data_IF_323262416137
#
_entry.id   IF_323262416137
#
_cell.length_a   1.000
_cell.length_b   1.000
_cell.length_c   1.000
_cell.angle_alpha   90.00
_cell.angle_beta   90.00
_cell.angle_gamma   90.00
#
_symmetry.space_group_name_H-M   'P 1'
#
loop_
_entity.id
_entity.type
_entity.pdbx_description
1 polymer ?
#
# COMPACT_ATOMS: atom_id res chain seq x y z
N UNK A 1 -22.66 25.84 41.71
CA UNK A 1 -21.10 26.02 41.41
C UNK A 1 -21.22 24.50 40.93
N UNK A 2 -20.79 24.02 39.88
CA UNK A 2 -19.55 23.78 38.49
C UNK A 2 -19.13 22.92 39.03
N UNK A 3 -18.72 21.93 38.19
CA UNK A 3 -19.02 21.67 36.62
C UNK A 3 -18.60 20.72 36.53
N UNK A 4 -19.63 19.75 35.65
CA UNK A 4 -19.05 19.29 34.18
C UNK A 4 -17.69 18.94 33.87
N UNK A 5 -17.16 17.45 34.09
CA UNK A 5 -16.68 17.23 33.25
C UNK A 5 -16.93 15.69 32.52
N UNK A 6 -17.22 16.51 30.97
CA UNK A 6 -17.54 15.77 29.84
C UNK A 6 -16.77 14.26 29.64
N UNK A 7 -16.85 13.22 29.77
CA UNK A 7 -16.59 12.05 28.74
C UNK A 7 -17.13 12.25 27.47
N UNK A 8 -15.79 12.93 26.63
CA UNK A 8 -15.99 12.59 25.25
C UNK A 8 -16.85 11.36 24.89
N UNK A 9 -17.67 10.74 24.56
CA UNK A 9 -17.91 9.43 23.50
C UNK A 9 -17.23 9.66 22.18
N UNK A 10 -16.05 9.07 22.17
CA UNK A 10 -15.53 8.68 21.22
C UNK A 10 -16.67 8.25 20.36
N UNK A 11 -17.17 8.78 19.22
CA UNK A 11 -18.07 8.20 18.36
C UNK A 11 -17.04 6.90 17.66
N UNK A 12 -18.03 5.90 17.55
CA UNK A 12 -17.92 4.76 16.70
C UNK A 12 -17.61 5.30 15.22
N UNK A 13 -16.16 5.40 14.61
CA UNK A 13 -15.66 5.16 13.65
C UNK A 13 -15.21 3.82 12.94
N UNK A 14 -15.74 3.28 11.70
CA UNK A 14 -15.29 2.43 11.60
C UNK A 14 -13.50 2.16 11.29
N UNK A 15 -12.79 1.45 11.72
CA UNK A 15 -11.66 1.38 11.57
C UNK A 15 -11.07 0.84 10.37
N UNK A 16 -11.72 1.45 8.92
CA UNK A 16 -10.86 1.27 7.85
C UNK A 16 -9.50 1.70 7.89
N UNK A 17 -8.58 0.47 7.22
CA UNK A 17 -7.54 -0.36 7.33
C UNK A 17 -6.70 1.14 6.62
N UNK A 18 -5.93 1.67 6.92
CA UNK A 18 -4.89 2.71 6.43
C UNK A 18 -4.59 2.86 5.07
N UNK A 19 -4.56 1.24 4.44
CA UNK A 19 -4.81 1.05 3.25
C UNK A 19 -5.75 1.79 2.02
N UNK A 20 -6.90 1.61 2.93
CA UNK A 20 -8.01 2.45 2.48
C UNK A 20 -8.07 3.56 2.43
N UNK A 21 -7.76 3.98 3.08
CA UNK A 21 -7.20 5.34 3.38
C UNK A 21 -5.98 6.08 2.68
N UNK A 22 -5.37 5.27 1.99
CA UNK A 22 -4.06 5.69 1.11
C UNK A 22 -4.52 5.73 -0.27
N UNK A 23 -4.30 6.93 -1.33
CA UNK A 23 -4.45 7.06 -2.59
C UNK A 23 -3.11 6.82 -3.25
N UNK A 24 -2.55 7.17 -4.47
CA UNK A 24 -1.20 7.15 -5.52
C UNK A 24 -1.97 8.12 -6.22
N UNK A 25 -1.03 9.61 -6.47
CA UNK A 25 -1.46 10.52 -7.33
C UNK A 25 -0.23 10.62 -8.88
N UNK A 26 -0.88 9.81 -9.78
CA UNK A 26 0.29 9.81 -10.46
C UNK A 26 0.51 11.30 -11.59
N UNK A 27 1.79 11.40 -12.00
CA UNK A 27 1.81 12.84 -12.80
C UNK A 27 2.39 14.19 -11.86
N UNK A 28 2.57 13.61 -10.83
CA UNK A 28 2.32 14.99 -9.78
C UNK A 28 3.64 15.43 -9.39
N UNK A 29 4.37 16.71 -10.47
CA UNK A 29 5.47 16.87 -10.63
C UNK A 29 6.04 18.35 -9.27
N UNK A 30 5.19 18.49 -8.26
CA UNK A 30 5.30 19.69 -7.41
C UNK A 30 6.63 19.00 -6.20
N UNK A 31 6.58 20.10 -5.77
CA UNK A 31 7.44 19.68 -4.47
C UNK A 31 6.56 19.46 -3.30
N UNK A 32 6.65 18.95 -2.12
CA UNK A 32 6.05 18.53 -1.05
C UNK A 32 5.81 19.73 -0.23
N UNK A 33 6.09 20.72 0.05
CA UNK A 33 5.88 21.46 0.92
C UNK A 33 4.27 22.98 -0.50
N UNK A 34 4.76 22.62 -1.38
CA UNK A 34 4.12 23.23 -2.16
C UNK A 34 2.89 22.86 -2.36
N UNK A 35 3.03 21.36 -2.09
CA UNK A 35 1.60 20.29 -2.23
C UNK A 35 0.80 21.19 -1.11
N UNK A 36 1.31 20.47 -0.25
CA UNK A 36 0.92 20.56 1.19
C UNK A 36 0.22 21.60 1.28
N UNK A 37 0.73 22.94 0.94
CA UNK A 37 -0.08 24.28 1.35
C UNK A 37 -1.06 24.47 0.33
N UNK A 38 -0.71 23.93 -0.50
CA UNK A 38 -2.76 23.34 -2.03
C UNK A 38 -3.30 22.46 -1.32
N UNK A 39 -2.74 21.42 -1.02
CA UNK A 39 -3.87 20.54 -0.58
C UNK A 39 -4.90 20.70 0.78
N UNK A 40 -4.24 21.28 1.95
CA UNK A 40 -4.17 21.25 3.08
C UNK A 40 -5.79 22.17 2.64
N UNK A 41 -5.43 23.47 2.87
CA UNK A 41 -6.98 23.81 2.54
C UNK A 41 -8.23 23.47 1.70
N UNK A 42 -7.39 22.90 0.77
CA UNK A 42 -8.84 22.10 0.04
C UNK A 42 -9.26 20.85 0.85
N UNK A 43 -8.70 20.31 1.66
CA UNK A 43 -9.25 19.28 2.16
C UNK A 43 -10.11 19.48 3.88
N UNK A 44 -9.11 20.76 3.99
CA UNK A 44 -10.01 21.16 5.34
C UNK A 44 -11.42 21.76 5.09
N UNK A 45 -11.85 21.86 4.17
CA UNK A 45 -12.82 22.28 4.13
C UNK A 45 -14.21 21.63 3.90
N UNK A 46 -13.74 20.58 3.50
CA UNK A 46 -14.69 19.14 3.50
C UNK A 46 -14.69 18.15 4.52
N UNK A 47 -13.04 18.41 5.24
CA UNK A 47 -12.64 16.66 5.76
C UNK A 47 -12.34 17.49 7.05
N UNK A 48 -12.07 18.54 7.56
CA UNK A 48 -11.31 19.16 8.80
C UNK A 48 -9.39 19.31 9.02
N UNK A 49 -9.27 20.45 9.30
CA UNK A 49 -7.98 20.36 9.14
C UNK A 49 -6.80 19.50 9.31
N UNK A 50 -6.81 18.20 9.19
CA UNK A 50 -5.78 17.48 9.30
C UNK A 50 -6.03 16.54 8.66
N UNK A 51 -7.00 16.39 7.50
CA UNK A 51 -7.47 15.91 6.30
C UNK A 51 -6.59 14.72 5.83
N UNK A 52 -5.62 15.00 6.10
CA UNK A 52 -4.02 14.22 5.17
C UNK A 52 -3.38 14.23 6.81
N UNK A 53 -2.74 13.17 6.50
CA UNK A 53 -2.05 12.47 7.62
C UNK A 53 -0.53 12.20 6.81
N UNK A 54 -0.09 11.73 5.94
CA UNK A 54 0.93 11.62 5.31
C UNK A 54 0.52 11.75 3.89
N UNK A 55 1.98 12.45 2.81
CA UNK A 55 2.27 12.88 2.13
C UNK A 55 3.69 12.52 1.42
N UNK A 56 4.07 11.23 0.49
CA UNK A 56 5.36 10.46 0.22
C UNK A 56 5.22 11.01 -0.79
N UNK A 57 6.37 11.64 -1.68
CA UNK A 57 6.81 11.66 -3.07
C UNK A 57 7.45 10.72 -3.16
N UNK A 58 6.75 9.96 -4.02
CA UNK A 58 7.79 8.79 -5.21
C UNK A 58 7.65 8.87 -6.68
N UNK A 59 8.66 8.36 -7.13
CA UNK A 59 9.18 8.43 -8.37
C UNK A 59 8.40 9.19 -9.55
N UNK A 60 7.04 8.81 -9.66
CA UNK A 60 6.29 9.68 -11.09
C UNK A 60 5.19 10.20 -9.88
N UNK A 61 4.96 10.51 -8.68
CA UNK A 61 3.80 10.89 -8.27
C UNK A 61 3.58 11.05 -6.58
N UNK A 62 3.01 11.27 -6.29
CA UNK A 62 2.59 11.21 -4.38
C UNK A 62 1.53 10.09 -3.69
N UNK A 63 2.03 9.66 -2.58
CA UNK A 63 1.22 8.42 -1.94
C UNK A 63 0.46 9.39 -1.30
N UNK A 64 -0.60 9.41 -0.81
CA UNK A 64 -1.17 10.57 -0.16
C UNK A 64 -2.21 9.45 0.86
N UNK A 65 -1.65 9.75 2.79
CA UNK A 65 -2.52 9.03 3.35
C UNK A 65 -3.52 10.18 3.96
N UNK A 66 -5.10 10.13 3.96
CA UNK A 66 -6.08 10.82 4.46
C UNK A 66 -6.20 10.07 6.11
N UNK A 67 -6.91 10.97 6.80
CA UNK A 67 -7.18 10.71 8.44
C UNK A 67 -8.50 9.77 8.53
N UNK A 68 -9.31 9.73 7.64
CA UNK A 68 -10.54 9.18 7.14
C UNK A 68 -10.76 8.30 5.86
N UNK A 69 -11.59 7.49 5.45
CA UNK A 69 -11.53 6.74 4.37
C UNK A 69 -12.85 7.50 3.41
N UNK A 70 -13.40 8.51 4.00
CA UNK A 70 -14.34 9.43 3.07
C UNK A 70 -13.93 10.61 2.34
N UNK A 71 -12.56 11.13 2.97
CA UNK A 71 -11.64 12.48 2.12
C UNK A 71 -11.05 11.22 1.15
N UNK A 72 -10.46 9.75 1.42
CA UNK A 72 -10.09 8.54 0.74
C UNK A 72 -10.68 8.87 -0.41
N UNK A 73 -12.22 8.38 -0.46
CA UNK A 73 -12.89 8.42 -1.54
C UNK A 73 -13.15 9.73 -2.38
N UNK A 74 -13.45 10.88 -1.45
CA UNK A 74 -13.53 12.12 -2.02
C UNK A 74 -12.65 12.32 -3.03
N UNK A 75 -11.34 12.00 -2.60
CA UNK A 75 -10.39 12.78 -3.58
C UNK A 75 -10.03 11.17 -4.75
N UNK A 76 -10.14 9.86 -4.57
CA UNK A 76 -10.54 9.06 -5.41
C UNK A 76 -11.82 9.64 -6.64
N UNK A 77 -12.98 9.60 -6.18
CA UNK A 77 -14.23 10.13 -7.11
C UNK A 77 -14.01 11.53 -8.07
N UNK A 78 -13.67 12.33 -7.16
CA UNK A 78 -13.37 14.01 -7.71
C UNK A 78 -11.91 14.44 -7.79
N UNK A 79 -11.00 13.84 -7.21
CA UNK A 79 -9.36 14.27 -7.77
C UNK A 79 -9.58 15.82 -6.81
N UNK A 80 -8.57 16.42 -7.31
CA UNK A 80 -8.16 17.90 -6.66
C UNK A 80 -7.62 18.70 -7.99
N UNK A 81 -7.31 19.88 -8.26
CA UNK A 81 -7.01 20.81 -8.72
C UNK A 81 -5.27 21.71 -8.10
N UNK A 82 -4.26 21.20 -8.56
CA UNK A 82 -3.05 21.79 -8.45
C UNK A 82 -2.63 22.92 -9.89
N UNK A 83 -2.57 24.21 -9.68
CA UNK A 83 -1.76 24.87 -10.67
C UNK A 83 -3.09 24.97 -12.02
N UNK A 84 -4.40 24.86 -12.29
CA UNK A 84 -5.34 24.31 -13.09
C UNK A 84 -5.90 23.46 -13.63
N UNK A 85 -4.71 22.57 -13.52
CA UNK A 85 -4.24 20.88 -13.53
C UNK A 85 -5.88 20.09 -12.49
N UNK A 86 -6.40 19.09 -12.96
CA UNK A 86 -7.00 17.90 -12.65
C UNK A 86 -6.03 16.59 -12.21
N UNK A 87 -6.33 16.62 -10.98
CA UNK A 87 -5.93 15.03 -10.89
C UNK A 87 -6.34 14.33 -10.03
N UNK A 88 -6.26 13.46 -10.69
CA UNK A 88 -7.15 11.74 -10.27
C UNK A 88 -6.57 11.36 -9.04
N UNK A 89 -7.13 10.58 -7.83
CA UNK A 89 -6.43 9.53 -6.96
C UNK A 89 -6.99 8.25 -7.38
N UNK A 90 -5.59 7.38 -7.67
CA UNK A 90 -5.97 6.17 -7.70
C UNK A 90 -5.76 5.15 -6.50
N UNK A 91 -6.84 4.28 -6.09
CA UNK A 91 -6.31 3.58 -4.99
C UNK A 91 -5.40 2.40 -4.90
N UNK A 92 -4.66 3.00 -4.16
CA UNK A 92 -3.35 1.80 -3.37
C UNK A 92 -4.03 0.40 -3.10
N UNK A 93 -4.47 -0.22 -3.92
CA UNK A 93 -4.50 -2.27 -4.41
C UNK A 93 -3.02 -2.55 -3.89
N UNK A 94 -3.17 -3.37 -2.82
CA UNK A 94 -2.20 -4.34 -3.45
C UNK A 94 -1.86 -4.84 -4.43
N UNK A 95 -0.50 -4.40 -5.14
CA UNK A 95 -0.24 -4.91 -6.16
C UNK A 95 0.16 -5.86 -6.36
N UNK A 96 0.48 -6.71 -7.26
CA UNK A 96 1.31 -7.64 -7.35
C UNK A 96 2.70 -7.23 -7.46
N UNK A 97 3.40 -8.25 -6.61
CA UNK A 97 4.73 -7.73 -6.22
C UNK A 97 5.76 -8.84 -6.51
N UNK A 98 7.14 -8.38 -7.25
CA UNK A 98 7.86 -9.38 -7.65
C UNK A 98 8.32 -9.32 -5.95
N UNK A 99 8.56 -10.83 -5.07
CA UNK A 99 9.25 -11.34 -4.17
C UNK A 99 10.15 -11.85 -4.62
N UNK A 100 11.50 -11.81 -4.10
CA UNK A 100 12.78 -12.88 -4.41
C UNK A 100 12.60 -13.37 -3.21
N UNK A 101 12.59 -14.93 -3.32
CA UNK A 101 12.80 -16.07 -2.30
C UNK A 101 14.15 -16.09 -2.27
N UNK A 102 14.94 -15.54 -1.44
CA UNK A 102 16.47 -16.15 -0.94
C UNK A 102 16.46 -17.53 -0.70
N UNK A 103 18.01 -18.17 -1.10
CA UNK A 103 18.18 -19.26 -1.81
C UNK A 103 17.32 -20.07 -0.97
N UNK A 104 16.53 -20.77 -1.44
CA UNK A 104 15.45 -21.74 -1.19
C UNK A 104 16.10 -23.15 -1.45
N UNK A 105 16.37 -24.03 -0.83
CA UNK A 105 16.55 -25.82 -0.80
C UNK A 105 15.97 -26.23 -2.48
N UNK A 106 16.96 -26.71 -3.25
CA UNK A 106 16.86 -27.55 -4.82
C UNK A 106 15.76 -28.92 -4.29
N UNK A 107 15.26 -29.41 -3.25
CA UNK A 107 14.37 -30.18 -2.66
C UNK A 107 12.85 -29.57 -2.59
N UNK A 108 12.80 -27.91 -2.24
CA UNK A 108 11.57 -27.37 -2.42
C UNK A 108 10.92 -27.60 -3.77
N UNK A 109 10.51 -27.96 -3.93
CA UNK A 109 9.19 -27.94 -5.05
C UNK A 109 8.55 -26.51 -5.44
N UNK A 110 8.00 -26.37 -6.40
CA UNK A 110 7.27 -25.06 -6.27
C UNK A 110 5.85 -25.12 -5.88
N UNK A 111 5.48 -26.26 -5.72
CA UNK A 111 3.77 -26.57 -5.42
C UNK A 111 3.89 -26.12 -3.56
N UNK A 112 5.33 -26.55 -2.86
CA UNK A 112 5.23 -26.38 -1.83
C UNK A 112 5.54 -24.32 -1.34
N UNK A 113 6.19 -24.08 -2.09
CA UNK A 113 6.51 -22.25 -1.60
C UNK A 113 4.92 -22.16 -2.12
N UNK A 114 4.18 -22.39 -3.28
CA UNK A 114 2.81 -21.68 -3.87
C UNK A 114 1.69 -21.81 -2.48
N UNK A 115 2.24 -22.95 -1.95
CA UNK A 115 1.43 -23.57 -0.72
C UNK A 115 1.53 -22.22 0.41
N UNK A 116 2.60 -22.15 0.49
CA UNK A 116 3.45 -21.63 1.85
C UNK A 116 2.89 -20.16 1.27
N UNK A 117 2.63 -19.76 0.54
CA UNK A 117 2.37 -18.17 -0.09
C UNK A 117 0.94 -18.03 0.11
N UNK A 118 0.16 -19.46 -0.26
CA UNK A 118 -1.17 -19.26 0.22
C UNK A 118 -1.25 -19.64 1.62
N UNK A 119 -0.98 -20.29 2.45
CA UNK A 119 -1.23 -20.11 4.04
C UNK A 119 -0.62 -19.23 4.90
N UNK A 120 -0.05 -17.89 3.97
CA UNK A 120 0.53 -16.53 4.50
C UNK A 120 -0.62 -15.55 4.31
N UNK A 121 -1.52 -15.85 3.46
CA UNK A 121 -2.45 -14.75 2.81
C UNK A 121 -2.18 -14.37 1.22
N UNK A 122 -1.58 -14.49 0.90
CA UNK A 122 -0.60 -14.42 -0.63
C UNK A 122 -1.78 -14.68 -1.46
N UNK A 123 -1.76 -14.20 -2.20
CA UNK A 123 -2.08 -14.47 -3.56
C UNK A 123 -0.95 -14.67 -4.98
N UNK A 124 -0.82 -16.39 -5.02
CA UNK A 124 0.47 -16.31 -6.33
C UNK A 124 -0.33 -15.78 -7.69
N UNK A 125 0.75 -15.19 -8.70
CA UNK A 125 0.57 -14.89 -9.87
C UNK A 125 1.26 -14.81 -10.54
N UNK A 126 0.90 -16.13 -11.51
CA UNK A 126 1.48 -16.29 -12.10
C UNK A 126 2.95 -17.60 -11.55
N UNK A 127 3.70 -18.30 -12.70
CA UNK A 127 4.89 -19.62 -12.23
C UNK A 127 5.89 -18.64 -11.57
N UNK A 128 6.68 -19.70 -11.12
CA UNK A 128 7.52 -19.00 -9.85
C UNK A 128 9.24 -19.41 -10.81
N UNK A 129 9.96 -18.26 -10.88
CA UNK A 129 10.92 -18.15 -11.79
C UNK A 129 12.79 -18.60 -11.21
N UNK A 130 12.78 -19.83 -11.88
CA UNK A 130 14.26 -20.28 -11.15
C UNK A 130 15.39 -19.16 -11.67
N UNK A 131 16.07 -18.65 -10.86
CA UNK A 131 17.25 -17.94 -11.48
C UNK A 131 18.86 -19.22 -11.69
N UNK A 132 18.71 -19.36 -12.78
CA UNK A 132 19.81 -20.43 -13.05
C UNK A 132 21.03 -19.41 -13.41
N UNK A 133 22.36 -20.36 -13.01
CA UNK A 133 24.20 -19.93 -13.63
C UNK A 133 24.29 -20.89 -13.98
N UNK A 134 24.38 -20.70 -15.68
CA UNK A 134 25.47 -22.38 -16.72
C UNK A 134 24.70 -23.39 -16.12
N UNK A 135 23.03 -23.67 -15.91
CA UNK A 135 22.57 -24.36 -15.72
C UNK A 135 22.55 -24.90 -14.43
N UNK A 136 22.79 -24.31 -13.64
CA UNK A 136 22.97 -24.51 -12.04
C UNK A 136 22.04 -23.74 -11.79
N UNK A 137 20.86 -24.42 -10.50
CA UNK A 137 20.06 -24.06 -9.92
C UNK A 137 20.53 -23.10 -8.67
N UNK A 138 21.01 -21.83 -8.64
CA UNK A 138 21.00 -21.20 -7.25
C UNK A 138 20.27 -20.88 -6.19
N UNK A 139 19.38 -21.40 -6.14
CA UNK A 139 18.40 -21.61 -5.31
C UNK A 139 17.36 -19.88 -4.91
N UNK A 140 17.46 -19.21 -6.12
CA UNK A 140 16.97 -18.14 -5.93
C UNK A 140 15.76 -18.15 -6.81
N UNK A 141 14.70 -17.85 -6.43
CA UNK A 141 13.15 -17.67 -6.94
C UNK A 141 12.57 -16.47 -7.23
N UNK A 142 11.75 -16.38 -8.21
CA UNK A 142 11.16 -15.00 -8.67
C UNK A 142 9.70 -15.47 -8.47
N UNK A 143 9.07 -14.82 -7.47
CA UNK A 143 7.72 -15.25 -7.93
C UNK A 143 6.46 -13.84 -7.49
N UNK A 144 5.59 -13.82 -8.33
CA UNK A 144 4.90 -12.42 -8.53
C UNK A 144 3.67 -13.15 -7.57
N UNK A 145 3.58 -11.95 -6.57
CA UNK A 145 2.18 -12.52 -5.41
C UNK A 145 1.62 -11.17 -5.12
N UNK A 146 0.60 -11.22 -4.86
CA UNK A 146 -0.85 -9.94 -4.18
C UNK A 146 -0.77 -10.54 -2.92
N UNK A 147 -0.34 -9.24 -2.17
CA UNK A 147 0.06 -9.24 -0.50
C UNK A 147 -1.59 -9.65 -0.07
N UNK A 148 -1.86 -10.22 1.39
CA UNK A 148 -3.30 -10.04 2.03
C UNK A 148 -3.40 -8.56 2.55
N UNK A 149 -4.38 -7.84 2.57
CA UNK A 149 -5.06 -6.88 2.49
C UNK A 149 -4.35 -6.81 4.05
N UNK A 150 -4.56 -7.31 5.32
CA UNK A 150 -4.19 -7.37 6.64
C UNK A 150 -2.62 -7.58 6.74
N UNK A 151 -1.65 -6.86 6.21
CA UNK A 151 -0.12 -6.67 6.05
C UNK A 151 0.18 -5.46 6.67
N UNK A 152 1.37 -5.46 7.16
CA UNK A 152 2.28 -4.40 7.64
C UNK A 152 3.42 -4.00 6.95
N UNK A 153 3.55 -2.90 6.16
CA UNK A 153 4.95 -2.70 5.24
C UNK A 153 6.05 -1.78 6.04
N UNK A 154 7.33 -2.57 6.08
CA UNK A 154 8.36 -1.83 6.62
C UNK A 154 9.20 -1.96 5.29
N UNK A 155 10.08 -0.89 5.84
CA UNK A 155 11.40 -0.13 5.04
C UNK A 155 11.51 -1.30 3.46
N UNK A 156 12.07 -2.20 4.13
CA UNK A 156 12.87 -3.70 3.44
C UNK A 156 11.89 -4.78 3.55
N UNK A 157 10.88 -5.17 4.14
CA UNK A 157 10.05 -6.15 4.22
C UNK A 157 8.36 -5.91 4.35
N UNK A 158 7.72 -6.77 4.42
CA UNK A 158 6.33 -6.72 5.12
C UNK A 158 5.88 -7.82 5.75
N UNK A 159 5.36 -7.47 7.10
CA UNK A 159 5.19 -8.73 8.18
C UNK A 159 3.47 -8.70 7.40
N UNK A 160 3.20 -10.24 7.54
CA UNK A 160 1.98 -10.73 7.35
C UNK A 160 1.48 -11.49 8.65
N UNK A 161 -0.12 -11.50 8.91
CA UNK A 161 -0.21 -12.54 10.00
C UNK A 161 -0.26 -14.22 9.31
N UNK A 162 0.90 -14.53 9.72
CA UNK A 162 1.06 -16.28 9.77
C UNK A 162 -0.80 -17.03 10.43
N UNK A 163 -0.90 -18.16 9.61
CA UNK A 163 -2.06 -19.07 10.55
C UNK A 163 -1.50 -19.57 11.72
N UNK A 164 -0.14 -19.15 12.67
CA UNK A 164 -0.55 -19.53 13.85
C UNK A 164 -0.03 -18.27 14.90
N UNK A 165 -0.96 -17.28 14.22
CA UNK A 165 -0.86 -15.66 14.90
C UNK A 165 0.13 -15.30 15.24
N UNK A 166 1.33 -15.77 14.66
CA UNK A 166 3.10 -15.15 14.78
C UNK A 166 2.82 -14.25 13.33
N UNK A 167 3.57 -13.20 13.18
CA UNK A 167 4.18 -12.58 12.13
C UNK A 167 4.99 -12.54 11.46
N UNK A 168 4.77 -13.29 10.13
CA UNK A 168 5.75 -13.86 8.92
C UNK A 168 6.41 -12.71 8.38
N UNK A 169 7.63 -12.57 8.19
CA UNK A 169 8.64 -11.09 7.58
C UNK A 169 9.01 -11.98 6.16
N UNK A 170 8.28 -11.21 5.16
CA UNK A 170 8.68 -11.45 4.09
C UNK A 170 9.64 -10.32 3.41
N UNK A 171 10.91 -10.69 3.06
CA UNK A 171 11.89 -9.52 2.45
C UNK A 171 11.03 -8.90 1.27
N UNK A 172 11.01 -7.92 1.05
CA UNK A 172 10.74 -7.37 -0.39
C UNK A 172 11.62 -5.87 -0.76
N UNK A 173 11.70 -6.15 -2.12
CA UNK A 173 12.74 -4.49 -2.41
C UNK A 173 10.92 -4.06 -3.32
N UNK A 174 11.39 -3.01 -2.46
CA UNK A 174 10.09 -1.92 -3.47
C UNK A 174 10.40 -1.57 -4.61
N UNK A 175 10.36 -2.47 -5.71
CA UNK A 175 10.11 -1.75 -7.15
C UNK A 175 8.85 -1.17 -7.43
N UNK A 176 8.59 -0.04 -7.27
CA UNK A 176 7.72 1.01 -8.03
C UNK A 176 6.28 -0.51 -7.88
N UNK A 177 5.27 -0.36 -6.57
CA UNK A 177 3.66 -0.73 -6.47
C UNK A 177 2.96 0.49 -7.65
N UNK A 178 2.67 -0.11 -8.54
CA UNK A 178 1.44 0.37 -9.14
C UNK A 178 0.53 -0.49 -10.13
N UNK A 179 -0.44 -0.05 -9.54
CA UNK A 179 -1.64 -0.25 -10.61
C UNK A 179 -1.35 0.35 -11.83
N UNK A 180 -2.07 0.11 -12.74
CA UNK A 180 -2.31 0.88 -14.05
C UNK A 180 -3.91 0.77 -14.19
N UNK A 181 -5.29 1.29 -14.52
CA UNK A 181 -5.80 1.13 -15.14
C UNK A 181 -6.20 0.43 -16.27
N UNK A 182 -6.71 -0.86 -16.00
CA UNK A 182 -6.25 -1.66 -17.84
C UNK A 182 -7.16 -0.42 -18.41
N UNK A 183 -6.96 0.85 -19.36
CA UNK A 183 -7.38 0.95 -20.14
C UNK A 183 -7.65 -0.33 -21.50
N UNK A 184 -8.64 -0.69 -21.88
CA UNK A 184 -9.35 -0.76 -22.87
C UNK A 184 -9.47 0.25 -23.68
#
# INVERSE_FOLDING_TARGET
MAEAEQKQEQTSGVNSSILERTLFVENLRTSVEKLAKILKPQFAEKHGDNAITALIRKRDGYEITFSNAEAAKDCLENGFKVDNRQYDGVSMVNSDLLVNLNPVPAYVDDVSIAKKLTDIGCTYVGEIKHVQIDGIDTGRRKVIVRLPTNMRSLPRAIAVKGPSGRDERIEIFHRNQRLRKNTR
#
